data_IF_740561577441
#
_entry.id   IF_740561577441
#
_cell.length_a   1.000
_cell.length_b   1.000
_cell.length_c   1.000
_cell.angle_alpha   90.00
_cell.angle_beta   90.00
_cell.angle_gamma   90.00
#
_symmetry.space_group_name_H-M   'P 1'
#
loop_
_entity.id
_entity.type
_entity.pdbx_description
1 polymer ?
#
# COMPACT_ATOMS: atom_id res chain seq x y z
N UNK A 1 4.25 -20.12 -14.83
CA UNK A 1 3.70 -18.54 -15.31
C UNK A 1 4.29 -17.65 -15.54
N UNK A 2 3.85 -16.92 -16.15
CA UNK A 2 4.84 -15.36 -16.11
C UNK A 2 3.53 -14.02 -15.49
N UNK A 3 3.72 -13.87 -14.92
CA UNK A 3 2.50 -13.40 -13.68
C UNK A 3 2.88 -11.76 -13.49
N UNK A 4 3.29 -11.23 -13.98
CA UNK A 4 3.45 -9.66 -13.70
C UNK A 4 4.08 -9.18 -12.33
N UNK A 5 3.52 -9.17 -11.88
CA UNK A 5 2.85 -8.26 -10.25
C UNK A 5 2.50 -9.62 -9.13
N UNK A 6 3.16 -8.73 -7.65
CA UNK A 6 2.68 -9.46 -6.81
C UNK A 6 1.55 -8.31 -6.05
N UNK A 7 0.93 -8.62 -5.51
CA UNK A 7 0.34 -8.29 -4.28
C UNK A 7 -0.11 -8.62 -3.10
N UNK A 8 -0.15 -8.41 -2.19
CA UNK A 8 -0.10 -8.88 -0.57
C UNK A 8 -1.74 -9.48 -0.57
N UNK A 9 -1.49 -10.88 0.07
CA UNK A 9 -3.05 -11.32 0.01
C UNK A 9 -3.85 -11.20 0.75
N UNK A 10 -3.75 -10.78 2.28
CA UNK A 10 -4.48 -10.32 3.66
C UNK A 10 -3.76 -9.33 3.77
N UNK A 11 -4.39 -8.82 5.00
CA UNK A 11 -3.92 -7.71 5.58
C UNK A 11 -2.64 -7.56 6.89
N UNK A 12 -2.87 -9.01 7.36
CA UNK A 12 -1.34 -9.14 7.97
C UNK A 12 -0.14 -9.33 6.96
N UNK A 13 -0.49 -9.88 5.84
CA UNK A 13 0.76 -10.47 5.54
C UNK A 13 1.21 -8.78 4.26
N UNK A 14 -0.17 -7.85 4.15
CA UNK A 14 0.37 -6.78 3.45
C UNK A 14 0.94 -6.01 4.35
N UNK A 15 0.95 -6.17 5.97
CA UNK A 15 1.63 -4.88 6.98
C UNK A 15 3.23 -5.86 7.01
N UNK A 16 3.59 -6.99 7.04
CA UNK A 16 4.50 -7.50 7.21
C UNK A 16 5.65 -6.82 5.65
N UNK A 17 4.89 -6.94 4.59
CA UNK A 17 5.49 -6.70 3.54
C UNK A 17 6.13 -5.20 3.23
N UNK A 18 5.11 -4.41 4.40
CA UNK A 18 5.26 -2.96 3.91
C UNK A 18 6.34 -2.92 5.16
N UNK A 19 6.38 -3.46 5.90
CA UNK A 19 7.55 -3.41 6.67
C UNK A 19 8.74 -3.74 6.08
N UNK A 20 9.04 -5.22 5.60
CA UNK A 20 10.12 -5.22 4.99
C UNK A 20 10.57 -4.59 4.00
N UNK A 21 9.60 -3.90 2.98
CA UNK A 21 10.35 -3.13 2.03
C UNK A 21 10.25 -1.90 2.09
N UNK A 22 9.19 -0.96 2.82
CA UNK A 22 9.55 0.30 3.42
C UNK A 22 9.87 0.43 5.19
N UNK A 23 11.15 -0.03 5.66
CA UNK A 23 11.72 0.15 6.70
C UNK A 23 11.52 1.38 7.23
N UNK A 24 11.75 2.47 6.47
CA UNK A 24 11.81 3.58 6.76
C UNK A 24 10.48 4.37 7.03
N UNK A 25 9.50 3.57 6.47
CA UNK A 25 8.17 4.03 6.74
C UNK A 25 7.06 4.39 5.31
N UNK A 26 6.45 5.32 5.55
CA UNK A 26 5.41 5.65 4.16
C UNK A 26 5.78 7.41 4.31
N UNK A 27 5.85 7.96 3.02
CA UNK A 27 5.36 9.50 2.97
C UNK A 27 3.72 9.84 3.10
N UNK A 28 3.86 10.40 4.18
CA UNK A 28 2.26 11.33 4.60
C UNK A 28 2.36 12.08 3.44
N UNK A 29 0.78 12.12 3.03
CA UNK A 29 0.37 13.47 1.98
C UNK A 29 -1.23 13.50 1.83
N UNK A 30 -1.62 14.22 1.33
CA UNK A 30 -3.16 14.88 1.57
C UNK A 30 -3.38 14.86 -0.12
N UNK A 31 -4.26 13.96 -0.42
CA UNK A 31 -4.69 14.64 -1.84
C UNK A 31 -5.77 15.41 -1.63
N UNK A 32 -5.63 16.58 -2.44
CA UNK A 32 -6.57 17.12 -3.40
C UNK A 32 -8.12 16.70 -3.78
N UNK A 33 -8.27 14.96 -3.74
CA UNK A 33 -9.19 14.60 -4.58
C UNK A 33 -9.99 14.05 -3.24
N UNK A 34 -9.27 14.02 -2.34
CA UNK A 34 -10.06 13.27 -0.87
C UNK A 34 -11.83 13.77 -0.87
N UNK A 35 -11.76 15.15 -1.21
CA UNK A 35 -13.77 15.29 -0.84
C UNK A 35 -14.08 14.58 -2.10
N UNK A 36 -13.74 13.95 -3.09
CA UNK A 36 -14.81 13.81 -4.32
C UNK A 36 -14.62 11.90 -4.26
N UNK A 37 -13.18 11.76 -3.56
CA UNK A 37 -13.21 9.92 -3.63
C UNK A 37 -13.98 9.21 -2.06
N UNK A 38 -14.54 10.03 -1.51
CA UNK A 38 -15.11 9.74 -0.07
C UNK A 38 -15.92 10.07 0.18
N UNK A 39 -17.07 9.76 0.64
CA UNK A 39 -18.50 9.96 1.04
C UNK A 39 -18.33 10.84 2.57
#
# INVERSE_FOLDING_TARGET
>A
GRNIVHGSDAVESAQKEISLWFPEGICEWESCMRPWIRE
#
